data_IF_000385829705
#
_entry.id   IF_000385829705
#
_cell.length_a   1.000
_cell.length_b   1.000
_cell.length_c   1.000
_cell.angle_alpha   90.00
_cell.angle_beta   90.00
_cell.angle_gamma   90.00
#
_symmetry.space_group_name_H-M   'P 1'
#
loop_
_entity.id
_entity.type
_entity.pdbx_description
1 polymer ?
#
# COMPACT_ATOMS: atom_id res chain seq x y z
N UNK A 1 -31.50 11.82 10.89
CA UNK A 1 -30.51 11.31 9.72
C UNK A 1 -29.96 10.39 9.70
N UNK A 2 -29.27 9.41 10.66
CA UNK A 2 -28.45 8.47 10.45
C UNK A 2 -29.24 7.79 10.43
N UNK A 3 -30.42 6.94 10.63
CA UNK A 3 -31.38 6.03 10.13
C UNK A 3 -31.92 6.30 8.15
N UNK A 4 -32.51 7.62 8.04
CA UNK A 4 -32.04 8.11 6.69
C UNK A 4 -30.57 7.71 5.82
N UNK A 5 -29.73 8.06 6.05
CA UNK A 5 -28.11 7.54 5.78
C UNK A 5 -28.61 6.14 5.23
N UNK A 6 -28.70 5.57 6.63
CA UNK A 6 -28.07 4.11 6.17
C UNK A 6 -29.36 3.45 5.58
N UNK A 7 -30.51 3.54 5.51
CA UNK A 7 -31.37 3.36 4.54
C UNK A 7 -31.42 3.82 3.19
N UNK A 8 -30.48 4.51 2.34
CA UNK A 8 -30.13 4.67 1.39
C UNK A 8 -28.92 3.77 0.88
N UNK A 9 -28.31 2.87 1.76
CA UNK A 9 -27.06 1.74 1.92
C UNK A 9 -28.08 1.25 0.53
N UNK A 10 -26.96 0.04 -0.90
CA UNK A 10 -28.18 -0.80 -1.67
C UNK A 10 -26.52 -1.71 -2.20
N UNK A 11 -27.26 -3.18 -1.19
CA UNK A 11 -26.02 -3.99 -1.36
C UNK A 11 -25.87 -4.56 -3.28
N UNK A 12 -27.13 -3.92 -3.40
CA UNK A 12 -26.77 -4.38 -5.09
C UNK A 12 -26.34 -3.52 -5.86
N UNK A 13 -25.78 -2.24 -5.41
CA UNK A 13 -24.95 -1.42 -6.12
C UNK A 13 -23.94 -1.35 -5.82
N UNK A 14 -23.12 -1.55 -4.62
CA UNK A 14 -21.90 -1.76 -4.66
C UNK A 14 -21.37 -3.19 -5.15
N UNK A 15 -22.74 -4.34 -5.69
CA UNK A 15 -22.22 -5.61 -6.27
C UNK A 15 -22.43 -4.97 -8.04
N UNK A 16 -23.14 -4.80 -8.37
CA UNK A 16 -23.02 -3.63 -9.76
C UNK A 16 -21.91 -3.07 -9.92
N UNK A 17 -21.18 -2.01 -9.41
CA UNK A 17 -19.65 -1.62 -9.18
C UNK A 17 -18.68 -2.30 -9.18
N UNK A 18 -18.89 -2.94 -8.04
CA UNK A 18 -17.99 -4.26 -8.57
C UNK A 18 -17.88 -5.23 -9.48
N UNK A 19 -18.53 -5.74 -10.14
CA UNK A 19 -19.08 -6.69 -11.11
C UNK A 19 -18.72 -5.35 -12.79
N UNK A 20 -19.06 -4.20 -12.54
CA UNK A 20 -18.09 -3.36 -13.43
C UNK A 20 -16.50 -2.84 -13.60
N UNK A 21 -15.91 -2.90 -12.61
CA UNK A 21 -14.56 -2.58 -12.41
C UNK A 21 -14.13 -3.92 -12.27
N UNK A 22 -14.29 -5.02 -11.98
CA UNK A 22 -13.70 -6.23 -12.50
C UNK A 22 -13.61 -6.67 -14.24
N UNK A 23 -14.21 -5.65 -14.73
CA UNK A 23 -14.37 -6.00 -16.23
C UNK A 23 -13.33 -5.18 -17.04
N UNK A 24 -12.64 -4.30 -16.25
CA UNK A 24 -11.68 -3.64 -16.30
C UNK A 24 -10.23 -3.92 -16.37
N UNK A 25 -9.27 -4.20 -17.29
CA UNK A 25 -7.90 -4.15 -16.97
C UNK A 25 -7.48 -2.84 -16.44
N UNK A 26 -6.86 -3.26 -15.06
CA UNK A 26 -6.29 -2.23 -14.45
C UNK A 26 -5.39 -3.30 -13.61
N UNK A 27 -4.50 -3.93 -14.65
CA UNK A 27 -3.23 -4.56 -13.78
C UNK A 27 -2.04 -3.17 -13.87
N UNK A 28 -1.45 -3.48 -12.70
CA UNK A 28 -0.31 -2.20 -12.62
C UNK A 28 0.61 -1.92 -14.14
N UNK A 29 -0.15 -0.77 -14.37
CA UNK A 29 0.55 -0.15 -15.60
C UNK A 29 -0.55 0.26 -16.56
N UNK A 30 -2.06 -0.20 -16.36
CA UNK A 30 -2.87 0.03 -17.22
C UNK A 30 -4.43 0.57 -16.24
N UNK A 31 -4.09 1.39 -15.22
CA UNK A 31 -5.31 1.95 -14.31
C UNK A 31 -5.59 2.96 -15.16
N UNK A 32 -5.65 3.29 -16.18
CA UNK A 32 -6.30 4.47 -16.69
C UNK A 32 -7.83 4.58 -17.02
N UNK A 33 -7.96 3.22 -17.88
CA UNK A 33 -9.09 3.15 -18.08
C UNK A 33 -10.47 2.50 -16.68
N UNK A 34 -9.83 2.08 -15.65
CA UNK A 34 -10.65 2.14 -14.27
C UNK A 34 -10.88 3.86 -13.82
N UNK A 35 -9.72 4.34 -13.54
CA UNK A 35 -10.08 5.96 -13.02
C UNK A 35 -10.87 6.70 -14.00
N UNK A 36 -11.22 6.44 -15.58
CA UNK A 36 -11.74 6.83 -16.39
C UNK A 36 -13.76 6.27 -16.33
N UNK A 37 -13.68 5.39 -15.39
CA UNK A 37 -14.43 4.36 -15.04
C UNK A 37 -15.24 5.18 -13.56
N UNK A 38 -14.61 5.00 -12.98
CA UNK A 38 -14.24 5.59 -11.46
C UNK A 38 -15.45 7.37 -11.50
N UNK A 39 -14.14 8.40 -12.41
CA UNK A 39 -14.86 9.62 -12.52
C UNK A 39 -16.18 9.57 -13.40
N UNK A 40 -16.71 8.78 -13.99
CA UNK A 40 -17.95 8.99 -14.46
C UNK A 40 -18.89 8.58 -13.52
N UNK A 41 -18.43 7.56 -12.38
CA UNK A 41 -19.39 7.32 -11.88
C UNK A 41 -19.65 7.96 -10.58
N UNK A 42 -18.86 8.61 -10.43
CA UNK A 42 -18.70 9.77 -9.40
C UNK A 42 -19.44 11.37 -10.23
N UNK A 43 -18.99 11.48 -10.89
CA UNK A 43 -19.86 12.76 -11.99
C UNK A 43 -21.30 12.47 -11.99
N UNK A 44 -21.64 11.07 -12.56
CA UNK A 44 -23.08 10.82 -12.19
C UNK A 44 -23.83 11.11 -11.12
N UNK A 45 -22.98 11.12 -10.13
CA UNK A 45 -23.49 11.59 -8.21
C UNK A 45 -23.61 12.67 -8.10
N UNK A 46 -22.79 13.77 -9.38
CA UNK A 46 -22.84 15.09 -9.13
C UNK A 46 -22.11 15.58 -8.45
N UNK A 47 -20.57 15.10 -7.63
CA UNK A 47 -19.39 15.35 -7.30
C UNK A 47 -18.07 16.08 -8.82
N UNK A 48 -17.92 16.77 -8.52
CA UNK A 48 -16.56 17.29 -9.18
C UNK A 48 -15.00 16.36 -9.42
N UNK A 49 -14.90 16.26 -10.02
CA UNK A 49 -13.82 14.93 -9.91
C UNK A 49 -12.20 15.33 -10.67
N UNK A 50 -11.08 15.43 -9.57
CA UNK A 50 -10.09 15.91 -10.17
C UNK A 50 -9.25 14.89 -10.98
N UNK A 51 -8.80 14.86 -11.59
CA UNK A 51 -7.65 13.57 -12.55
C UNK A 51 -5.94 14.62 -11.86
N UNK A 52 -4.76 13.86 -11.49
CA UNK A 52 -3.81 13.86 -11.46
C UNK A 52 -3.47 13.23 -12.42
N UNK A 53 -2.65 13.10 -13.55
CA UNK A 53 -1.35 12.26 -14.48
C UNK A 53 -0.51 11.93 -13.95
N UNK A 54 -0.62 11.04 -12.79
CA UNK A 54 0.94 10.51 -12.24
C UNK A 54 2.40 10.50 -12.88
N UNK A 55 1.74 9.49 -13.88
CA UNK A 55 2.52 8.88 -15.29
C UNK A 55 1.05 8.91 -16.20
N UNK A 56 1.89 8.55 -17.75
CA UNK A 56 1.28 9.02 -18.96
C UNK A 56 0.44 8.06 -19.07
N UNK A 57 -0.66 8.16 -19.18
CA UNK A 57 -2.27 7.78 -19.19
C UNK A 57 -2.30 6.59 -17.37
N UNK A 58 -1.25 7.11 -16.49
CA UNK A 58 -2.27 6.12 -15.50
C UNK A 58 -2.25 7.41 -14.53
N UNK A 59 -3.53 7.71 -14.30
CA UNK A 59 -3.71 9.07 -13.32
C UNK A 59 -4.69 8.72 -11.79
N UNK A 60 -4.19 9.28 -10.88
CA UNK A 60 -4.98 9.66 -9.53
C UNK A 60 -6.35 10.71 -10.26
N UNK A 61 -7.54 9.99 -9.52
CA UNK A 61 -8.65 10.19 -9.22
C UNK A 61 -9.04 10.89 -8.06
N UNK A 62 -9.57 11.83 -7.85
CA UNK A 62 -10.21 12.59 -6.72
C UNK A 62 -11.59 13.14 -6.64
N UNK A 63 -11.93 13.05 -5.44
CA UNK A 63 -13.44 13.74 -5.13
C UNK A 63 -13.54 13.96 -4.34
N UNK A 64 -14.55 15.04 -3.70
CA UNK A 64 -14.83 15.59 -2.68
C UNK A 64 -16.76 15.87 -2.39
N UNK A 65 -17.07 15.57 -1.53
CA UNK A 65 -18.06 16.21 -0.56
C UNK A 65 -18.18 16.87 0.21
N UNK A 66 -18.44 18.16 0.21
CA UNK A 66 -18.62 19.53 1.17
C UNK A 66 -19.36 19.15 2.06
N UNK A 67 -18.84 19.68 3.08
CA UNK A 67 -20.42 19.69 4.18
C UNK A 67 -20.45 20.79 4.78
N UNK A 68 -21.10 21.38 5.63
CA UNK A 68 -22.19 22.34 5.45
C UNK A 68 -21.16 23.77 6.49
N UNK A 69 -19.99 23.22 6.52
CA UNK A 69 -19.27 24.51 7.78
C UNK A 69 -18.04 23.97 7.86
N UNK A 70 -16.96 24.24 8.64
CA UNK A 70 -15.72 24.10 8.49
C UNK A 70 -15.96 22.48 9.77
N UNK A 71 -14.80 22.06 9.55
CA UNK A 71 -15.07 20.52 9.95
C UNK A 71 -13.95 19.17 10.20
N UNK A 72 -13.80 18.07 10.62
CA UNK A 72 -12.74 17.32 10.07
C UNK A 72 -13.13 16.64 8.79
N UNK A 73 -11.66 16.61 7.74
CA UNK A 73 -11.44 15.93 7.03
C UNK A 73 -11.25 14.56 7.11
N UNK A 74 -11.66 13.71 6.00
CA UNK A 74 -11.75 12.10 6.00
C UNK A 74 -11.84 11.60 4.19
N UNK A 75 -10.85 11.15 4.46
CA UNK A 75 -10.67 10.54 2.74
C UNK A 75 -10.75 8.82 3.21
N UNK A 76 -11.63 8.48 1.89
CA UNK A 76 -11.60 6.80 2.00
C UNK A 76 -10.16 6.68 0.58
N UNK A 77 -9.40 5.71 0.84
CA UNK A 77 -8.79 5.81 -0.32
C UNK A 77 -8.64 3.91 -0.44
N UNK A 78 -8.55 4.12 -2.07
CA UNK A 78 -8.40 3.08 -2.59
C UNK A 78 -7.71 2.99 -3.88
N UNK A 79 -6.73 1.79 -3.92
CA UNK A 79 -5.64 1.54 -5.35
C UNK A 79 -6.13 1.24 -6.31
N UNK A 80 -6.58 1.64 -7.43
CA UNK A 80 -6.57 1.23 -8.53
C UNK A 80 -6.26 0.18 -9.85
N UNK A 81 -5.10 0.14 -9.44
CA UNK A 81 -4.51 -1.57 -9.86
C UNK A 81 -4.32 -2.12 -9.66
N UNK A 82 -4.18 -3.48 -9.94
CA UNK A 82 -3.97 -5.27 -9.52
C UNK A 82 -3.13 -5.59 -9.85
N UNK A 83 -2.21 -6.79 -9.45
CA UNK A 83 -1.39 -7.55 -9.60
C UNK A 83 -1.16 -7.65 -10.42
N UNK A 84 -0.44 -8.49 -11.69
CA UNK A 84 -0.31 -9.19 -12.77
C UNK A 84 -0.87 -10.33 -12.89
N UNK A 85 -2.31 -10.82 -13.64
CA UNK A 85 -2.97 -12.16 -13.74
C UNK A 85 -1.88 -13.38 -13.49
N UNK A 86 -2.05 -14.10 -12.77
CA UNK A 86 -0.99 -15.10 -12.28
C UNK A 86 -1.70 -16.44 -13.55
N UNK A 87 -0.84 -17.69 -13.44
CA UNK A 87 -1.31 -18.31 -14.52
C UNK A 87 -2.07 -19.69 -13.47
N UNK A 88 -3.05 -20.11 -14.55
CA UNK A 88 -3.78 -21.67 -13.66
C UNK A 88 -5.10 -20.74 -13.22
N UNK A 89 -5.72 -19.84 -13.20
CA UNK A 89 -7.14 -19.53 -13.61
C UNK A 89 -8.12 -20.49 -13.85
N UNK A 90 -9.27 -20.72 -13.53
CA UNK A 90 -10.25 -21.45 -13.92
C UNK A 90 -11.20 -20.79 -14.87
N UNK A 91 -11.27 -19.64 -14.67
CA UNK A 91 -12.36 -18.69 -14.89
C UNK A 91 -11.29 -17.04 -15.59
N UNK A 92 -11.63 -16.39 -16.74
CA UNK A 92 -11.02 -15.38 -17.25
C UNK A 92 -11.64 -14.19 -16.30
N UNK A 93 -9.83 -14.01 -15.62
CA UNK A 93 -9.91 -12.99 -14.49
C UNK A 93 -11.14 -11.70 -14.43
N UNK A 94 -11.20 -11.22 -15.96
CA UNK A 94 -11.80 -10.17 -16.26
C UNK A 94 -13.23 -10.09 -16.11
N UNK A 95 -13.74 -11.80 -16.07
CA UNK A 95 -15.05 -11.73 -16.21
C UNK A 95 -15.39 -12.31 -15.07
N UNK A 96 -16.63 -11.45 -14.38
CA UNK A 96 -16.78 -11.20 -12.80
C UNK A 96 -17.85 -12.78 -12.65
N UNK A 97 -17.48 -13.67 -11.97
CA UNK A 97 -18.03 -15.10 -11.65
C UNK A 97 -19.02 -15.06 -10.57
N UNK A 98 -20.04 -15.25 -10.03
CA UNK A 98 -20.52 -15.32 -8.75
C UNK A 98 -20.94 -16.87 -8.93
N UNK A 99 -20.34 -17.32 -7.28
CA UNK A 99 -20.10 -19.08 -7.33
C UNK A 99 -20.23 -19.04 -5.68
N UNK A 100 -21.29 -20.10 -5.22
CA UNK A 100 -21.30 -20.17 -4.16
C UNK A 100 -21.14 -18.88 -2.95
N UNK A 101 -22.37 -17.68 -3.25
CA UNK A 101 -22.11 -16.49 -2.57
C UNK A 101 -20.63 -15.99 -2.56
N UNK A 102 -19.83 -16.27 -3.49
CA UNK A 102 -18.61 -15.31 -3.33
C UNK A 102 -18.72 -14.74 -5.26
N UNK A 103 -17.95 -13.37 -5.23
CA UNK A 103 -17.77 -12.91 -6.47
C UNK A 103 -16.20 -13.53 -6.78
N UNK A 104 -15.57 -14.15 -7.62
CA UNK A 104 -14.21 -14.06 -8.82
C UNK A 104 -14.84 -13.46 -9.72
N UNK A 105 -12.97 -13.02 -9.41
CA UNK A 105 -12.34 -12.01 -10.64
C UNK A 105 -11.16 -11.74 -9.39
N UNK A 106 -10.12 -11.10 -10.90
CA UNK A 106 -9.02 -10.03 -10.60
C UNK A 106 -9.13 -8.70 -9.92
N UNK A 107 -8.54 -8.36 -8.56
CA UNK A 107 -9.44 -7.31 -7.71
C UNK A 107 -10.34 -7.46 -7.03
N UNK A 108 -11.01 -8.74 -7.20
CA UNK A 108 -11.90 -8.70 -6.71
C UNK A 108 -12.41 -8.38 -5.16
N UNK A 109 -11.63 -8.86 -4.37
CA UNK A 109 -10.92 -8.61 -3.05
C UNK A 109 -10.15 -7.68 -2.89
N UNK A 110 -9.02 -7.38 -3.83
CA UNK A 110 -7.92 -6.40 -3.81
C UNK A 110 -8.07 -5.29 -4.47
N UNK A 111 -8.23 -4.23 -4.42
CA UNK A 111 -9.05 -3.81 -3.67
C UNK A 111 -10.66 -3.14 -4.65
N UNK A 112 -11.04 -3.72 -5.57
CA UNK A 112 -12.29 -3.38 -5.90
C UNK A 112 -13.26 -3.02 -5.22
N UNK A 113 -13.64 -4.17 -4.15
CA UNK A 113 -14.75 -4.83 -3.46
C UNK A 113 -14.54 -3.36 -2.32
N UNK A 114 -13.56 -2.81 -1.77
CA UNK A 114 -13.20 -1.74 -0.64
C UNK A 114 -14.26 -0.19 -1.65
N UNK A 115 -13.79 -0.23 -2.68
CA UNK A 115 -13.86 0.91 -3.78
C UNK A 115 -14.83 0.33 -3.79
N UNK A 116 -15.99 -0.40 -4.23
CA UNK A 116 -17.42 -0.37 -4.36
C UNK A 116 -18.12 0.11 -3.18
N UNK A 117 -17.47 -0.58 -2.10
CA UNK A 117 -18.47 -0.59 -0.70
C UNK A 117 -18.26 1.65 -0.62
N UNK A 118 -17.20 1.66 -0.98
CA UNK A 118 -16.98 3.79 -0.68
C UNK A 118 -18.25 4.30 -1.65
N UNK A 119 -17.58 3.82 -3.03
CA UNK A 119 -19.16 4.52 -3.98
C UNK A 119 -20.26 4.26 -3.09
N UNK A 120 -21.26 3.31 -2.94
CA UNK A 120 -21.93 3.29 -2.13
C UNK A 120 -22.39 4.38 -1.28
N UNK A 121 -21.39 4.20 -0.10
CA UNK A 121 -21.32 4.93 1.35
C UNK A 121 -21.52 6.36 0.62
N UNK A 122 -20.36 7.21 -0.42
CA UNK A 122 -20.92 8.31 -0.95
C UNK A 122 -22.10 8.78 -1.56
N UNK A 123 -22.52 7.62 -2.34
CA UNK A 123 -24.05 7.87 -3.01
C UNK A 123 -25.33 7.91 -1.84
N UNK A 124 -25.26 7.16 -1.09
CA UNK A 124 -25.79 7.37 0.09
C UNK A 124 -26.06 8.52 1.06
N UNK A 125 -24.53 9.22 0.77
CA UNK A 125 -24.68 10.22 1.95
C UNK A 125 -25.52 11.62 1.14
N UNK A 126 -24.81 11.24 -0.50
CA UNK A 126 -25.89 12.45 -1.50
C UNK A 126 -27.50 12.59 -1.62
N UNK A 127 -28.00 10.82 -1.32
CA UNK A 127 -29.29 10.77 -1.95
C UNK A 127 -30.18 11.06 -0.23
N UNK A 128 -29.37 10.48 0.63
CA UNK A 128 -29.89 10.88 1.69
C UNK A 128 -30.22 12.55 2.07
N UNK A 129 -28.98 13.60 2.18
CA UNK A 129 -29.36 14.86 2.23
C UNK A 129 -28.35 14.59 3.79
N UNK A 130 -27.56 13.98 4.11
CA UNK A 130 -26.69 13.90 5.31
C UNK A 130 -25.91 14.34 5.34
N UNK A 131 -26.25 16.04 6.37
CA UNK A 131 -25.66 16.60 6.63
C UNK A 131 -24.62 16.63 7.93
N UNK A 132 -23.72 17.51 7.53
CA UNK A 132 -21.83 16.84 8.45
C UNK A 132 -20.91 18.66 8.37
N UNK A 133 -19.93 18.75 8.51
CA UNK A 133 -19.24 19.52 8.28
C UNK A 133 -17.96 18.77 8.53
N UNK A 134 -17.16 19.82 7.74
CA UNK A 134 -15.64 19.68 7.26
C UNK A 134 -16.00 19.00 5.63
N UNK A 135 -15.21 17.57 5.39
CA UNK A 135 -14.78 17.12 3.70
C UNK A 135 -15.51 15.69 4.57
N UNK A 136 -15.78 15.15 3.14
CA UNK A 136 -15.43 13.57 2.95
C UNK A 136 -14.88 13.58 1.50
N UNK A 137 -13.96 13.11 1.49
CA UNK A 137 -13.20 12.76 0.08
C UNK A 137 -13.12 11.48 -0.27
N UNK A 138 -12.81 10.92 -1.74
CA UNK A 138 -12.17 9.90 -2.06
C UNK A 138 -10.86 9.88 -2.58
N UNK A 139 -10.10 9.24 -2.73
CA UNK A 139 -8.97 8.98 -3.64
C UNK A 139 -8.61 7.41 -4.34
N UNK A 140 -8.83 7.53 -5.55
CA UNK A 140 -8.59 6.52 -6.34
C UNK A 140 -6.92 6.22 -6.64
N UNK A 141 -5.90 5.78 -5.94
CA UNK A 141 -4.57 5.98 -6.68
C UNK A 141 -4.28 4.59 -7.40
N UNK A 142 -2.83 5.40 -8.18
CA UNK A 142 -2.33 3.83 -8.92
C UNK A 142 -0.82 3.44 -8.11
N UNK A 143 -0.65 2.27 -8.67
CA UNK A 143 0.74 1.99 -8.90
C UNK A 143 0.98 1.46 -7.23
N UNK A 144 -0.10 0.90 -5.81
CA UNK A 144 0.14 0.37 -4.58
C UNK A 144 1.04 -0.91 -4.59
N UNK A 145 0.57 -1.69 -5.64
CA UNK A 145 0.74 -2.96 -5.94
C UNK A 145 2.47 -3.10 -6.65
N UNK A 146 3.05 -2.21 -6.86
CA UNK A 146 4.40 -1.95 -7.08
C UNK A 146 5.30 -1.00 -6.30
N UNK A 147 5.07 0.87 -6.50
CA UNK A 147 6.00 1.53 -5.85
C UNK A 147 5.28 2.31 -4.95
N UNK A 148 4.17 2.86 -5.32
CA UNK A 148 3.35 3.77 -4.17
C UNK A 148 3.21 4.94 -5.03
N UNK A 149 2.99 5.06 -6.49
CA UNK A 149 3.43 6.67 -6.80
C UNK A 149 2.42 7.13 -6.75
N UNK A 150 1.43 6.72 -6.77
CA UNK A 150 -0.37 7.26 -6.73
C UNK A 150 -0.41 8.15 -5.05
N UNK A 151 -0.35 7.25 -4.21
CA UNK A 151 -0.26 7.25 -2.64
C UNK A 151 0.97 8.88 -2.59
N UNK A 152 1.62 8.47 -3.06
CA UNK A 152 3.25 9.80 -3.25
C UNK A 152 2.75 11.02 -3.86
N UNK A 153 2.16 10.86 -5.24
CA UNK A 153 1.54 11.94 -5.75
C UNK A 153 0.28 12.58 -4.92
N UNK A 154 -0.31 12.14 -4.31
CA UNK A 154 -1.73 12.59 -2.83
C UNK A 154 -0.88 13.23 -2.08
N UNK A 155 -0.08 12.71 -1.77
CA UNK A 155 1.09 13.39 -0.57
C UNK A 155 1.33 15.21 -1.24
N UNK A 156 1.29 15.23 -2.41
CA UNK A 156 1.23 16.51 -2.65
C UNK A 156 0.43 17.51 -3.03
N UNK A 157 -0.53 16.90 -2.87
CA UNK A 157 -1.86 17.23 -3.64
C UNK A 157 -2.84 18.14 -2.19
N UNK A 158 -3.44 18.63 -2.51
CA UNK A 158 -5.04 18.85 -1.29
C UNK A 158 -5.58 18.16 -0.89
N UNK A 159 -5.80 16.86 -1.40
CA UNK A 159 -6.47 15.55 -0.89
C UNK A 159 -5.95 15.15 0.03
N UNK A 160 -4.21 15.81 0.97
CA UNK A 160 -3.35 14.77 1.76
C UNK A 160 -3.70 15.79 3.02
N UNK A 161 -4.32 16.69 3.07
CA UNK A 161 -4.74 18.08 4.31
C UNK A 161 -6.29 17.42 4.71
N UNK A 162 -5.96 16.37 5.60
CA UNK A 162 -7.25 15.20 5.78
C UNK A 162 -6.90 15.03 7.52
N UNK A 163 -7.69 14.61 8.28
CA UNK A 163 -7.64 14.17 9.68
C UNK A 163 -7.23 12.68 10.05
N UNK A 164 -8.05 12.20 9.05
CA UNK A 164 -7.46 10.36 8.91
C UNK A 164 -7.90 9.88 7.44
N UNK A 165 -7.80 8.69 7.06
CA UNK A 165 -7.65 8.52 6.08
C UNK A 165 -7.87 7.13 6.02
N UNK A 166 -9.11 6.40 5.53
CA UNK A 166 -10.20 5.01 5.56
C UNK A 166 -9.18 4.30 4.41
N UNK A 167 -8.14 3.66 4.75
CA UNK A 167 -7.70 2.51 3.19
C UNK A 167 -9.03 1.26 2.75
N UNK A 168 -9.28 1.04 1.98
CA UNK A 168 -10.23 0.35 1.16
C UNK A 168 -10.34 -0.64 1.37
N UNK A 169 -8.82 -1.78 1.68
CA UNK A 169 -8.38 -2.54 1.65
C UNK A 169 -8.66 -3.43 2.13
N UNK A 170 -8.44 -5.15 1.87
CA UNK A 170 -9.26 -6.40 2.36
C UNK A 170 -8.51 -6.77 3.98
N UNK A 171 -9.47 -5.93 5.07
CA UNK A 171 -8.86 -6.54 6.00
C UNK A 171 -10.08 -6.33 6.97
N UNK A 172 -11.07 -7.09 7.15
CA UNK A 172 -12.06 -7.37 7.48
C UNK A 172 -12.23 -7.15 9.52
N UNK A 173 -11.05 -7.28 9.97
CA UNK A 173 -10.71 -6.94 11.38
C UNK A 173 -10.97 -7.74 12.05
N UNK A 174 -11.02 -9.06 11.74
CA UNK A 174 -11.44 -10.80 12.33
C UNK A 174 -10.11 -11.59 12.28
N UNK A 175 -10.39 -12.94 12.74
CA UNK A 175 -9.05 -13.67 12.94
C UNK A 175 -8.22 -14.21 11.16
N UNK A 176 -9.15 -13.69 10.57
CA UNK A 176 -8.45 -14.09 9.15
C UNK A 176 -7.78 -12.95 8.91
N UNK A 177 -8.00 -11.65 9.21
CA UNK A 177 -6.53 -10.62 8.68
C UNK A 177 -7.18 -9.49 9.75
N UNK A 178 -6.84 -9.34 11.29
CA UNK A 178 -6.58 -8.77 11.62
C UNK A 178 -6.30 -7.05 10.86
N UNK A 179 -6.65 -5.37 11.96
CA UNK A 179 -6.43 -4.66 11.47
C UNK A 179 -4.94 -4.02 11.96
N UNK A 180 -3.89 -3.46 11.17
CA UNK A 180 -2.63 -2.90 11.42
C UNK A 180 -2.89 -1.80 12.40
N UNK A 181 -2.32 -2.18 13.46
CA UNK A 181 -2.32 -0.83 14.39
C UNK A 181 -0.73 -0.18 13.60
N UNK A 182 0.09 -0.54 12.93
CA UNK A 182 0.95 -0.21 12.49
C UNK A 182 1.98 -1.70 11.56
N UNK A 183 2.47 -0.86 10.80
CA UNK A 183 3.30 -1.80 9.35
C UNK A 183 4.70 -1.49 9.61
N UNK A 184 5.69 -2.55 9.29
CA UNK A 184 7.37 -2.56 8.84
C UNK A 184 7.56 -1.23 7.98
N UNK A 185 8.39 -0.77 7.96
CA UNK A 185 8.98 -0.38 6.75
C UNK A 185 9.95 -1.05 5.86
N UNK A 186 10.70 -0.62 4.78
CA UNK A 186 11.37 -1.17 3.90
C UNK A 186 12.47 -0.35 2.84
N UNK A 187 13.82 -0.56 2.99
CA UNK A 187 14.72 -0.09 2.25
C UNK A 187 15.33 -1.18 1.38
N UNK A 188 15.53 -1.12 0.52
CA UNK A 188 16.07 -1.63 -0.89
C UNK A 188 17.72 -1.01 -1.57
N UNK A 189 18.69 -1.38 -0.70
CA UNK A 189 20.50 -0.95 -1.11
C UNK A 189 20.55 -1.68 -2.56
N UNK A 190 21.22 -0.90 -3.51
CA UNK A 190 21.85 -1.14 -4.45
C UNK A 190 23.58 -0.48 -4.46
N UNK A 191 23.98 -1.57 -3.99
CA UNK A 191 25.39 -1.26 -3.72
C UNK A 191 26.70 -1.67 -4.58
N UNK A 192 27.16 -0.51 -5.10
CA UNK A 192 28.25 -0.87 -6.24
C UNK A 192 29.63 -0.54 -5.95
N UNK A 193 29.79 -2.02 -6.26
CA UNK A 193 31.79 -1.95 -5.79
C UNK A 193 32.57 -1.80 -7.62
N UNK A 194 33.62 -1.19 -6.87
CA UNK A 194 34.78 -0.43 -7.88
C UNK A 194 36.03 -0.52 -7.48
N UNK A 195 36.40 -1.68 -7.89
CA UNK A 195 37.83 -2.20 -7.41
C UNK A 195 38.97 -1.52 -9.25
N UNK A 196 39.84 -2.70 -9.29
CA UNK A 196 40.56 -2.59 -10.43
C UNK A 196 41.56 -3.87 -11.17
N UNK A 197 41.15 -3.43 -12.50
CA UNK A 197 41.31 -4.86 -13.45
C UNK A 197 43.00 -5.06 -13.37
N UNK A 198 43.22 -6.82 -12.99
CA UNK A 198 44.54 -7.02 -13.38
C UNK A 198 44.52 -8.40 -13.84
N UNK A 199 45.86 -8.85 -14.56
CA UNK A 199 45.96 -10.20 -15.02
C UNK A 199 45.61 -11.09 -13.80
N UNK A 200 45.13 -12.15 -14.00
CA UNK A 200 44.48 -13.12 -12.57
C UNK A 200 45.55 -13.99 -12.07
N UNK A 201 47.18 -14.15 -12.96
CA UNK A 201 48.01 -14.70 -12.02
C UNK A 201 48.84 -13.20 -11.35
N UNK A 202 48.45 -12.11 -11.30
CA UNK A 202 49.16 -11.36 -11.20
C UNK A 202 48.22 -10.46 -9.70
N UNK A 203 47.43 -11.28 -8.77
CA UNK A 203 46.09 -10.19 -8.07
C UNK A 203 46.64 -8.91 -7.42
N UNK A 204 48.33 -8.80 -6.97
CA UNK A 204 48.37 -7.87 -5.96
C UNK A 204 48.56 -6.70 -6.61
N UNK A 205 48.14 -6.46 -8.71
CA UNK A 205 48.38 -5.32 -9.01
C UNK A 205 47.04 -4.60 -9.55
N UNK A 206 45.79 -5.53 -8.86
CA UNK A 206 44.46 -5.04 -9.23
C UNK A 206 43.98 -5.18 -7.97
N UNK A 207 42.82 -4.52 -8.07
CA UNK A 207 41.78 -5.15 -6.59
C UNK A 207 40.35 -5.45 -6.86
N UNK A 208 39.90 -6.58 -6.04
CA UNK A 208 39.00 -7.67 -6.84
C UNK A 208 37.63 -7.41 -5.83
N UNK A 209 36.72 -6.66 -6.94
CA UNK A 209 35.40 -6.05 -6.53
C UNK A 209 34.70 -7.29 -5.91
N UNK A 210 34.50 -8.44 -6.28
CA UNK A 210 33.81 -9.61 -5.86
C UNK A 210 34.28 -9.96 -4.17
N UNK A 211 35.81 -9.83 -3.87
CA UNK A 211 36.36 -9.93 -2.81
C UNK A 211 35.53 -8.89 -1.87
N UNK A 212 36.14 -7.84 -2.53
CA UNK A 212 35.69 -6.69 -1.37
C UNK A 212 34.12 -6.21 -1.05
N UNK A 213 33.29 -6.45 -2.02
CA UNK A 213 31.86 -6.85 -2.34
C UNK A 213 31.28 -7.67 -0.85
N UNK A 214 31.87 -9.17 -1.24
CA UNK A 214 31.99 -10.12 0.18
C UNK A 214 32.13 -9.95 1.30
N UNK A 215 33.54 -8.91 1.91
CA UNK A 215 33.74 -8.49 3.32
C UNK A 215 32.50 -7.50 3.71
N UNK A 216 32.20 -6.85 2.55
CA UNK A 216 30.70 -6.13 2.92
C UNK A 216 29.50 -6.90 3.54
N UNK A 217 29.21 -7.81 2.45
CA UNK A 217 27.87 -8.86 2.54
C UNK A 217 28.19 -9.78 3.84
N UNK A 218 29.44 -10.29 4.34
CA UNK A 218 30.14 -11.02 5.51
C UNK A 218 29.80 -10.34 6.91
N UNK A 219 29.93 -8.76 6.44
CA UNK A 219 30.08 -7.90 7.46
C UNK A 219 28.39 -7.12 7.85
N UNK A 220 27.47 -7.59 7.34
CA UNK A 220 26.12 -7.13 6.94
C UNK A 220 25.15 -7.63 8.46
N UNK A 221 26.31 -8.78 9.35
CA UNK A 221 25.53 -9.08 10.54
C UNK A 221 26.00 -8.25 12.05
N UNK A 222 26.86 -6.96 11.20
CA UNK A 222 26.99 -5.96 12.34
C UNK A 222 26.63 -4.51 11.82
N UNK A 223 25.37 -4.83 11.64
CA UNK A 223 24.62 -3.70 11.67
C UNK A 223 23.46 -3.42 12.54
N UNK A 224 23.38 -2.40 13.21
CA UNK A 224 22.65 -2.45 14.43
C UNK A 224 21.07 -2.23 14.07
N UNK A 225 20.30 -2.79 14.74
CA UNK A 225 19.06 -2.71 14.68
C UNK A 225 18.33 -2.29 15.60
N UNK A 226 17.22 -1.61 15.49
CA UNK A 226 16.59 -1.50 16.94
C UNK A 226 15.67 -2.42 17.08
N UNK A 227 15.24 -2.18 18.11
CA UNK A 227 14.31 -2.96 19.26
C UNK A 227 12.76 -2.17 19.22
N UNK A 228 12.03 -2.64 18.58
CA UNK A 228 10.64 -2.15 18.80
C UNK A 228 9.61 -3.29 19.68
N UNK A 229 8.42 -2.75 21.04
CA UNK A 229 7.94 -3.82 21.61
C UNK A 229 7.38 -4.52 21.12
N UNK A 230 6.63 -4.19 19.80
CA UNK A 230 5.75 -4.94 18.90
C UNK A 230 5.67 -5.92 17.67
N UNK A 231 6.98 -4.62 17.41
CA UNK A 231 7.54 -5.42 16.05
C UNK A 231 9.03 -6.30 16.26
N UNK A 232 9.54 -6.35 17.38
CA UNK A 232 11.13 -7.17 17.80
C UNK A 232 12.10 -6.23 16.93
N UNK A 233 12.78 -7.11 16.53
CA UNK A 233 14.31 -6.27 15.91
C UNK A 233 13.98 -6.14 14.25
N UNK A 234 14.34 -5.22 13.44
CA UNK A 234 14.63 -5.57 12.18
C UNK A 234 15.63 -6.55 11.52
N UNK A 235 15.30 -6.86 10.52
CA UNK A 235 16.41 -8.07 9.60
C UNK A 235 16.67 -7.27 8.35
N UNK A 236 17.45 -7.81 7.71
CA UNK A 236 18.19 -7.65 6.41
C UNK A 236 18.39 -9.06 5.68
N UNK A 237 18.15 -9.01 4.04
CA UNK A 237 18.41 -9.84 3.35
C UNK A 237 19.27 -9.79 1.89
N UNK A 238 20.23 -10.17 1.37
CA UNK A 238 20.78 -9.86 0.15
C UNK A 238 20.20 -10.61 -0.75
N UNK A 239 19.89 -10.07 -1.56
CA UNK A 239 18.72 -10.37 -2.64
C UNK A 239 19.13 -10.84 -4.09
N UNK A 240 20.46 -9.98 -4.25
CA UNK A 240 21.30 -10.23 -5.56
C UNK A 240 22.87 -10.40 -5.82
N UNK A 241 23.94 -10.97 -6.47
CA UNK A 241 25.25 -10.36 -6.45
C UNK A 241 25.22 -10.47 -7.87
N UNK A 242 26.28 -9.87 -8.51
CA UNK A 242 26.39 -9.61 -9.90
C UNK A 242 27.65 -9.24 -9.94
N UNK A 243 28.55 -10.02 -10.56
CA UNK A 243 30.00 -9.77 -11.12
C UNK A 243 31.21 -10.47 -11.78
N UNK A 244 31.92 -9.91 -11.96
CA UNK A 244 32.96 -10.81 -13.10
C UNK A 244 32.58 -10.27 -14.61
N UNK A 245 32.80 -11.49 -15.09
CA UNK A 245 32.97 -11.29 -16.65
C UNK A 245 31.52 -12.55 -17.50
N UNK A 246 30.98 -12.11 -18.63
CA UNK A 246 30.24 -13.56 -19.20
C UNK A 246 30.65 -14.42 -20.09
N UNK A 247 32.18 -13.59 -20.20
CA UNK A 247 32.75 -14.80 -20.94
C UNK A 247 33.86 -15.77 -20.03
N UNK A 248 34.50 -16.39 -20.24
CA UNK A 248 35.57 -16.84 -19.18
C UNK A 248 36.93 -15.70 -19.94
N UNK A 249 37.86 -15.47 -18.68
CA UNK A 249 38.74 -14.53 -19.00
C UNK A 249 40.12 -14.66 -17.64
N UNK A 250 40.98 -14.55 -17.70
CA UNK A 250 42.01 -14.78 -16.24
C UNK A 250 42.14 -13.43 -16.06
N UNK A 251 41.22 -12.36 -15.80
CA UNK A 251 41.24 -11.01 -15.51
C UNK A 251 40.79 -11.07 -14.03
N UNK A 252 40.93 -10.02 -12.92
CA UNK A 252 40.80 -9.94 -11.70
C UNK A 252 39.49 -8.94 -11.81
N UNK A 253 38.38 -9.20 -11.15
CA UNK A 253 36.58 -8.54 -11.49
C UNK A 253 36.95 -6.78 -11.02
N UNK A 254 36.70 -5.88 -11.94
CA UNK A 254 36.95 -4.72 -11.28
C UNK A 254 35.44 -3.91 -10.99
N UNK A 255 34.02 -4.86 -10.90
CA UNK A 255 33.33 -4.69 -10.79
C UNK A 255 32.07 -5.66 -10.13
N UNK A 256 31.52 -5.23 -9.30
CA UNK A 256 30.82 -5.92 -8.73
C UNK A 256 29.51 -5.40 -7.70
N UNK A 257 28.50 -5.71 -8.17
CA UNK A 257 27.28 -5.13 -6.98
C UNK A 257 26.22 -5.87 -6.70
N UNK A 258 25.37 -5.36 -5.59
CA UNK A 258 24.67 -6.36 -4.82
C UNK A 258 23.42 -5.74 -4.17
N UNK A 259 22.62 -6.24 -4.30
CA UNK A 259 21.23 -5.80 -3.53
C UNK A 259 20.83 -6.52 -2.24
N UNK A 260 20.80 -5.60 -1.22
CA UNK A 260 20.41 -5.97 0.31
C UNK A 260 18.86 -5.23 0.54
N UNK A 261 18.01 -6.66 0.98
CA UNK A 261 16.89 -5.80 1.25
C UNK A 261 16.90 -5.69 3.15
N UNK A 262 16.69 -4.43 3.57
CA UNK A 262 15.96 -4.37 4.81
C UNK A 262 14.82 -4.32 5.84
N UNK A 263 14.69 -5.02 6.34
CA UNK A 263 13.28 -4.05 6.93
C UNK A 263 13.49 -3.45 8.02
N UNK A 264 12.72 -2.32 8.65
CA UNK A 264 12.63 -1.39 9.17
C UNK A 264 11.03 -1.17 10.30
N UNK A 265 11.70 -1.20 11.40
CA UNK A 265 10.52 -1.61 12.26
C UNK A 265 10.31 0.41 12.84
N UNK A 266 9.26 0.61 13.24
CA UNK A 266 8.90 2.10 13.80
C UNK A 266 10.11 2.90 14.86
N UNK A 267 10.30 3.49 14.61
CA UNK A 267 11.70 4.33 14.98
C UNK A 267 13.29 4.33 14.30
N UNK A 268 13.26 3.64 13.10
CA UNK A 268 14.20 3.93 12.12
C UNK A 268 13.38 4.54 11.20
N UNK A 269 14.48 4.90 9.98
CA UNK A 269 14.08 6.11 9.21
C UNK A 269 14.89 5.68 8.10
N UNK A 270 14.25 5.23 6.66
CA UNK A 270 15.34 4.94 5.45
C UNK A 270 16.63 6.02 5.31
N UNK A 271 16.81 7.33 5.99
CA UNK A 271 17.89 8.22 6.32
C UNK A 271 18.67 7.10 7.03
N UNK A 272 18.35 7.06 8.16
CA UNK A 272 18.96 6.18 9.52
C UNK A 272 19.80 5.13 9.04
N UNK A 273 18.83 4.41 8.29
CA UNK A 273 19.11 2.89 7.29
C UNK A 273 20.53 3.18 6.14
N UNK A 274 20.43 4.00 5.73
CA UNK A 274 21.41 4.67 4.70
C UNK A 274 23.12 5.08 5.16
N UNK A 275 22.69 5.66 6.39
CA UNK A 275 24.13 6.22 7.16
C UNK A 275 24.31 5.21 7.81
N UNK A 276 23.39 4.06 8.10
CA UNK A 276 24.34 2.63 9.09
C UNK A 276 24.58 2.12 7.79
N UNK A 277 24.25 1.63 6.89
CA UNK A 277 25.06 1.33 5.65
C UNK A 277 26.81 1.72 5.60
N UNK A 278 26.35 3.24 5.20
CA UNK A 278 27.80 3.79 5.09
C UNK A 278 28.56 3.81 5.96
N UNK A 279 28.32 3.82 7.28
CA UNK A 279 28.72 3.85 8.68
C UNK A 279 29.60 2.39 7.86
N UNK A 280 28.86 1.07 8.25
CA UNK A 280 29.35 0.28 7.94
C UNK A 280 30.90 -0.20 6.48
N UNK A 281 30.04 0.18 6.03
CA UNK A 281 31.33 -0.04 4.80
C UNK A 281 32.24 0.76 5.02
N UNK A 282 32.39 2.00 5.69
CA UNK A 282 33.56 2.93 5.38
C UNK A 282 34.45 2.21 7.16
N UNK A 283 33.64 1.70 7.52
CA UNK A 283 34.75 0.45 8.73
C UNK A 283 35.25 -0.24 8.25
N UNK A 284 34.88 -0.58 7.22
CA UNK A 284 35.72 -1.97 6.78
C UNK A 284 37.29 -2.02 6.39
N UNK A 285 37.84 -0.83 5.78
CA UNK A 285 39.28 -0.83 5.62
C UNK A 285 39.34 -1.14 3.94
N UNK A 286 38.36 -1.16 3.03
CA UNK A 286 38.34 -1.54 1.62
C UNK A 286 39.24 -0.76 0.53
N UNK A 287 39.86 -2.01 -0.33
CA UNK A 287 40.58 -1.34 -1.25
C UNK A 287 40.04 -0.71 -2.52
N UNK A 288 38.85 -1.04 -2.51
CA UNK A 288 37.42 -0.84 -3.85
C UNK A 288 37.08 0.72 -3.41
N UNK A 289 36.57 1.48 -4.25
CA UNK A 289 35.48 2.73 -3.79
C UNK A 289 34.32 1.81 -3.99
N UNK A 290 33.26 2.38 -3.07
CA UNK A 290 31.72 2.01 -2.78
C UNK A 290 30.94 2.61 -3.11
N UNK A 291 29.69 2.81 -3.70
CA UNK A 291 29.02 3.58 -3.53
C UNK A 291 27.74 3.04 -3.40
N UNK A 292 27.21 3.30 -2.18
CA UNK A 292 26.26 2.93 -1.35
C UNK A 292 24.75 3.56 -1.88
N UNK A 293 23.92 3.30 -2.91
CA UNK A 293 22.61 3.78 -3.39
C UNK A 293 21.18 2.81 -2.67
N UNK A 294 20.23 3.77 -3.12
CA UNK A 294 18.99 2.97 -2.44
C UNK A 294 18.52 2.76 -3.92
N UNK A 295 17.54 1.77 -4.24
CA UNK A 295 16.25 2.03 -5.21
C UNK A 295 14.95 1.30 -4.65
N UNK A 296 13.60 2.31 -5.84
CA UNK A 296 12.56 1.91 -5.38
C UNK A 296 12.02 0.26 -5.01
N UNK A 297 11.32 -0.09 -4.68
CA UNK A 297 10.48 0.56 -3.51
C UNK A 297 11.04 0.94 -2.31
N UNK A 298 11.18 1.93 -1.10
CA UNK A 298 11.31 2.27 0.02
C UNK A 298 10.36 3.00 0.70
N UNK A 299 10.07 2.75 2.09
CA UNK A 299 8.61 2.98 3.31
C UNK A 299 9.26 2.83 4.00
N UNK A 300 8.93 4.16 5.10
CA UNK A 300 8.84 4.38 6.03
C UNK A 300 8.07 3.09 7.19
N UNK A 301 8.30 3.21 8.37
CA UNK A 301 7.39 2.36 8.97
C UNK A 301 6.83 3.21 10.20
N UNK A 302 5.81 2.70 10.27
CA UNK A 302 4.83 3.30 11.36
C UNK A 302 4.03 2.61 12.48
N UNK A 303 3.28 3.58 13.64
CA UNK A 303 2.82 2.59 14.25
C UNK A 303 1.83 3.94 14.66
N UNK A 304 0.05 3.42 14.85
CA UNK A 304 -0.57 4.38 15.26
C UNK A 304 -0.64 4.69 16.53
N UNK A 305 -1.07 5.84 16.99
CA UNK A 305 -1.50 5.81 18.19
C UNK A 305 -2.99 5.08 18.76
N UNK A 306 -2.89 4.48 19.70
CA UNK A 306 -4.10 3.65 19.76
C UNK A 306 -5.54 4.49 20.49
N UNK A 307 -4.95 5.78 20.85
CA UNK A 307 -5.70 6.97 21.17
C UNK A 307 -6.50 8.13 20.02
N UNK A 308 -5.88 7.29 18.70
CA UNK A 308 -6.71 8.35 17.36
C UNK A 308 -8.18 7.74 17.12
N UNK A 309 -9.09 9.17 17.01
CA UNK A 309 -10.52 9.18 17.41
C UNK A 309 -10.86 8.58 15.93
N UNK A 310 -9.98 8.06 14.87
CA UNK A 310 -10.71 7.03 14.10
C UNK A 310 -10.84 5.57 14.44
N UNK A 311 -9.75 5.16 15.34
CA UNK A 311 -9.66 4.11 16.04
C UNK A 311 -10.97 3.85 17.05
N UNK A 312 -11.29 5.27 17.41
CA UNK A 312 -12.27 4.80 18.70
C UNK A 312 -13.17 4.64 18.30
N UNK A 313 -13.77 5.80 17.02
CA UNK A 313 -14.90 5.35 16.02
C UNK A 313 -15.20 4.51 15.10
N UNK A 314 -14.32 3.84 14.94
CA UNK A 314 -14.05 2.73 14.29
C UNK A 314 -14.54 1.15 15.43
N UNK A 315 -14.11 1.34 16.44
CA UNK A 315 -14.14 0.31 17.39
C UNK A 315 -15.79 0.59 17.39
N UNK A 316 -16.50 1.83 17.71
CA UNK A 316 -17.51 1.43 18.30
C UNK A 316 -18.51 1.44 17.18
N UNK A 317 -18.45 1.93 15.79
CA UNK A 317 -18.75 1.06 14.71
C UNK A 317 -18.86 -0.50 14.59
N UNK A 318 -17.59 -1.24 14.56
CA UNK A 318 -17.07 -2.46 14.27
C UNK A 318 -18.12 -3.09 15.19
N UNK A 319 -18.48 -3.00 16.47
CA UNK A 319 -19.14 -3.98 17.53
C UNK A 319 -20.44 -3.19 17.36
N UNK A 320 -21.16 -2.55 16.80
CA UNK A 320 -22.82 -2.16 16.21
C UNK A 320 -22.86 -3.05 15.10
N UNK A 321 -21.83 -3.20 14.11
CA UNK A 321 -22.56 -3.75 13.10
C UNK A 321 -22.00 -5.27 12.92
N UNK A 322 -20.90 -5.78 13.64
CA UNK A 322 -20.62 -6.99 13.80
C UNK A 322 -20.90 -8.15 14.86
N UNK A 323 -21.40 -7.24 15.84
CA UNK A 323 -20.98 -7.85 17.52
C UNK A 323 -20.30 -8.74 18.11
N UNK A 324 -18.89 -8.40 17.69
CA UNK A 324 -17.98 -7.89 18.10
C UNK A 324 -16.64 -7.17 18.20
N UNK A 325 -16.07 -7.13 19.38
CA UNK A 325 -14.69 -6.38 19.14
C UNK A 325 -14.04 -6.69 17.52
N UNK A 326 -13.15 -5.69 16.98
CA UNK A 326 -12.44 -5.63 16.18
C UNK A 326 -10.86 -5.87 16.77
N UNK A 327 -9.91 -7.22 15.64
CA UNK A 327 -8.87 -7.36 16.23
C UNK A 327 -7.78 -6.80 15.65
N UNK A 328 -7.16 -6.64 16.47
CA UNK A 328 -5.40 -5.56 16.05
C UNK A 328 -4.05 -6.65 15.63
N UNK A 329 -3.46 -6.33 14.63
CA UNK A 329 -2.16 -6.72 14.38
C UNK A 329 -0.61 -5.46 14.69
N UNK A 330 -0.20 -5.89 14.39
CA UNK A 330 1.34 -5.60 13.67
C UNK A 330 1.84 -6.16 13.00
N UNK A 331 1.77 -5.86 12.17
CA UNK A 331 1.48 -6.18 10.71
C UNK A 331 3.19 -6.27 9.89
N UNK A 332 3.65 -7.07 9.45
CA UNK A 332 4.94 -7.60 8.42
C UNK A 332 4.50 -7.40 6.84
N UNK A 333 4.61 -6.23 6.56
CA UNK A 333 4.27 -5.86 4.83
C UNK A 333 4.46 -4.78 4.32
N UNK A 334 3.87 -3.82 3.50
CA UNK A 334 3.35 -2.49 2.68
C UNK A 334 2.45 -2.45 2.23
N UNK A 335 1.94 -1.43 2.48
CA UNK A 335 0.37 -0.63 1.99
C UNK A 335 0.88 0.75 1.67
N UNK A 336 0.00 1.48 0.79
CA UNK A 336 0.23 2.97 0.77
C UNK A 336 0.29 4.04 1.96
N UNK A 337 -0.48 3.10 3.24
CA UNK A 337 -0.26 3.43 4.72
C UNK A 337 1.12 3.64 5.05
N UNK A 338 2.31 3.01 4.58
CA UNK A 338 3.55 3.68 5.08
C UNK A 338 3.85 4.58 4.50
N UNK A 339 3.31 4.84 3.03
CA UNK A 339 3.39 6.79 2.56
C UNK A 339 2.31 7.67 3.48
N UNK A 340 1.24 7.07 4.00
CA UNK A 340 0.18 8.18 4.38
C UNK A 340 0.72 8.36 6.07
N UNK A 341 0.79 7.62 6.61
CA UNK A 341 1.29 7.43 8.14
C UNK A 341 2.73 7.76 8.41
N UNK A 342 3.63 6.44 7.98
CA UNK A 342 4.74 6.60 7.79
C UNK A 342 5.39 7.86 7.40
N UNK A 343 5.14 8.16 6.22
CA UNK A 343 6.07 9.56 5.94
C UNK A 343 5.03 10.99 6.25
N UNK A 344 3.95 10.62 6.11
CA UNK A 344 3.10 11.66 6.31
C UNK A 344 2.36 12.13 7.50
N UNK A 345 2.38 10.86 8.38
CA UNK A 345 1.90 11.27 9.63
C UNK A 345 0.14 11.14 9.75
N UNK A 346 -0.80 10.77 8.94
CA UNK A 346 -1.61 10.75 8.53
C UNK A 346 -2.54 9.52 8.96
N UNK A 347 -3.30 9.44 10.35
CA UNK A 347 -3.66 8.21 10.74
C UNK A 347 -4.84 7.39 9.88
N UNK A 348 -4.33 6.02 9.70
CA UNK A 348 -4.29 5.42 8.65
C UNK A 348 -5.55 4.25 9.43
N UNK A 349 -6.90 3.72 8.91
CA UNK A 349 -7.64 3.05 9.00
C UNK A 349 -7.88 1.86 8.11
N UNK A 350 -7.14 0.71 8.12
CA UNK A 350 -7.18 -0.31 6.94
C UNK A 350 -8.45 -1.09 7.42
N UNK A 351 -9.78 -0.94 6.36
CA UNK A 351 -10.72 -1.97 6.58
C UNK A 351 -11.47 -1.89 5.11
N UNK A 352 -12.10 -3.25 4.87
CA UNK A 352 -12.21 -3.61 3.66
C UNK A 352 -13.27 -5.18 3.87
N UNK A 353 -13.78 -5.39 2.73
CA UNK A 353 -14.68 -6.96 3.03
C UNK A 353 -13.39 -8.30 3.01
N UNK A 354 -13.87 -9.30 3.77
CA UNK A 354 -12.85 -10.51 3.85
C UNK A 354 -12.45 -10.61 2.60
N UNK A 355 -11.21 -11.00 2.76
CA UNK A 355 -10.57 -11.60 1.17
C UNK A 355 -10.39 -12.92 1.12
N UNK A 356 -10.34 -13.74 0.54
CA UNK A 356 -10.17 -14.46 -0.74
C UNK A 356 -9.04 -14.67 -1.99
N UNK A 357 -8.10 -15.05 -1.56
CA UNK A 357 -7.06 -15.70 -2.79
C UNK A 357 -6.47 -14.23 -3.57
N UNK A 358 -6.17 -13.35 -2.51
CA UNK A 358 -5.07 -12.27 -2.60
C UNK A 358 -3.90 -12.60 -3.31
N UNK A 359 -3.74 -12.18 -4.46
CA UNK A 359 -2.63 -12.04 -5.11
C UNK A 359 -2.66 -13.55 -5.93
N UNK A 360 -3.38 -14.54 -5.71
CA UNK A 360 -3.53 -15.68 -6.54
C UNK A 360 -4.70 -16.14 -7.39
N UNK A 361 -4.36 -17.02 -8.29
CA UNK A 361 -5.24 -17.16 -9.15
C UNK A 361 -6.79 -17.56 -8.27
N UNK A 362 -8.19 -17.38 -8.97
CA UNK A 362 -9.44 -17.50 -8.38
C UNK A 362 -9.69 -16.41 -7.13
N UNK A 363 -9.16 -15.62 -6.89
CA UNK A 363 -9.43 -14.56 -6.17
C UNK A 363 -10.93 -14.14 -6.03
N UNK A 364 -10.80 -14.09 -4.87
CA UNK A 364 -12.46 -13.84 -4.86
C UNK A 364 -13.09 -12.69 -3.75
N UNK A 365 -14.01 -12.03 -3.48
CA UNK A 365 -14.74 -11.87 -2.43
C UNK A 365 -16.00 -12.37 -1.86
N UNK A 366 -16.36 -12.83 -0.46
CA UNK A 366 -17.99 -13.06 0.00
C UNK A 366 -18.34 -12.03 -0.19
N UNK A 367 -19.63 -12.05 -1.04
CA UNK A 367 -20.24 -11.44 -1.07
C UNK A 367 -21.27 -10.85 0.46
N UNK A 368 -21.92 -11.35 1.34
CA UNK A 368 -22.05 -11.01 2.81
C UNK A 368 -21.14 -10.41 3.33
N UNK A 369 -20.22 -9.37 2.87
CA UNK A 369 -19.14 -8.91 3.64
C UNK A 369 -19.66 -7.15 2.71
N UNK A 370 -20.11 -7.09 1.42
CA UNK A 370 -20.16 -6.11 0.76
C UNK A 370 -21.65 -5.17 1.66
N UNK A 371 -22.50 -5.30 2.25
CA UNK A 371 -23.42 -4.81 3.12
C UNK A 371 -23.11 -4.25 4.52
N UNK A 372 -21.76 -4.69 5.17
CA UNK A 372 -21.67 -4.81 6.04
C UNK A 372 -20.42 -3.63 5.85
N UNK A 373 -19.51 -3.58 4.89
CA UNK A 373 -18.48 -2.75 4.85
C UNK A 373 -19.08 -1.45 4.82
N UNK A 374 -20.45 -1.20 3.27
CA UNK A 374 -20.53 0.17 3.01
C UNK A 374 -21.24 0.36 3.75
N UNK A 375 -21.86 -0.56 5.92
CA UNK A 375 -22.16 0.17 6.43
C UNK A 375 -21.35 0.77 7.30
N UNK A 376 -20.44 -0.01 7.49
CA UNK A 376 -19.27 0.37 8.68
C UNK A 376 -18.69 1.86 7.67
N UNK A 377 -18.66 1.60 7.10
CA UNK A 377 -18.00 2.99 5.89
C UNK A 377 -18.70 4.43 6.36
N UNK A 378 -20.26 4.00 5.97
CA UNK A 378 -21.55 5.26 6.47
C UNK A 378 -21.46 5.80 7.98
N UNK A 379 -21.06 4.55 8.63
CA UNK A 379 -21.14 5.11 9.85
C UNK A 379 -19.97 5.49 10.59
N UNK A 380 -18.64 5.63 10.30
CA UNK A 380 -17.75 5.90 10.31
C UNK A 380 -17.46 7.17 10.09
N UNK A 381 -17.67 7.45 8.75
CA UNK A 381 -18.13 8.61 7.57
C UNK A 381 -18.81 10.01 8.68
N UNK A 382 -20.03 9.45 9.13
CA UNK A 382 -20.70 10.39 9.21
C UNK A 382 -20.48 10.73 11.44
N UNK A 383 -19.88 9.49 11.78
CA UNK A 383 -19.73 9.86 13.44
C UNK A 383 -18.42 10.44 13.02
N UNK A 384 -17.35 10.66 12.50
CA UNK A 384 -15.93 10.95 12.28
C UNK A 384 -16.22 12.19 12.44
N UNK A 385 -17.18 12.87 11.13
CA UNK A 385 -17.56 14.50 10.94
C UNK A 385 -18.40 15.03 11.62
N UNK A 386 -19.06 14.30 12.57
CA UNK A 386 -19.42 14.92 13.44
C UNK A 386 -18.93 15.82 14.55
#
# INVERSE_FOLDING_TARGET
MMDALLAKLDDSYALVKLREMIRIDSVVGNEGGLAEYLRSELESLGLVCEIDEVETGRPNIYARLEGSGPGRRLNFNGHTDTVPVVDGWETDPFTPVEMDGRLHGLGSCDMKAGIACTLDMIRAFIESGHEFNGELSFSGVIDEEAYGKGAKAMMKSDYSDVDAIVLAEPYPGDETKPIPLGITGKILYDIHVTGKAAHGFRPHLGVNAIEEASKIIASLDRLEFKEHPDFGTGNYSTLKIEGGYAVYSVVIPARCRFEVNRLLVPGETVETAIQDMQRLVNSLGLDAEVDVRTKPPRYEAYVMNRDELILEVFDGVYRAVMGAAPLYEHAYGITDANIFAGEGGIPCLHLGPRRGGAHQKNEYVPLDWLPKVSRMFALIAARFLE
#
